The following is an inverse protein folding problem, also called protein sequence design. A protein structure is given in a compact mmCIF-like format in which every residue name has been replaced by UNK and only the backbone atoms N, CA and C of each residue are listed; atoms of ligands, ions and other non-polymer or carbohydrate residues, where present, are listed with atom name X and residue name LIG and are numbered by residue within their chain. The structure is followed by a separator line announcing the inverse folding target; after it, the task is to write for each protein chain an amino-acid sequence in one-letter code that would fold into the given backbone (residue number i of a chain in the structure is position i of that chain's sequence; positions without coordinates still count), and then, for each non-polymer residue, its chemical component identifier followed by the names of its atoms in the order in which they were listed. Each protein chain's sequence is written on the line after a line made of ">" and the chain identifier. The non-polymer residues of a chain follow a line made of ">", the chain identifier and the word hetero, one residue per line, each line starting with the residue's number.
data_IF_071875162879
#
_entry.id   IF_071875162879
#
_cell.length_a   1.000
_cell.length_b   1.000
_cell.length_c   1.000
_cell.angle_alpha   90.00
_cell.angle_beta   90.00
_cell.angle_gamma   90.00
#
_symmetry.space_group_name_H-M   'P 1'
#
loop_
_entity.id
_entity.type
_entity.pdbx_description
1 polymer ?
#
# COMPACT_ATOMS: atom_id res chain seq x y z
N UNK A 1 -24.09 -10.24 11.55
CA UNK A 1 -22.52 -10.32 10.86
C UNK A 1 -22.01 -11.80 10.17
N UNK A 2 -21.07 -12.21 9.01
CA UNK A 2 -21.00 -13.54 9.30
C UNK A 2 -19.53 -13.66 9.73
N UNK A 3 -19.83 -15.30 10.57
CA UNK A 3 -18.77 -15.78 11.36
C UNK A 3 -17.99 -17.23 10.57
N UNK A 4 -16.98 -17.46 10.52
CA UNK A 4 -16.13 -18.59 10.12
C UNK A 4 -15.56 -19.48 11.38
N UNK A 5 -15.95 -20.63 11.39
CA UNK A 5 -15.60 -21.34 12.38
C UNK A 5 -14.31 -21.42 12.17
N UNK A 6 -13.29 -21.58 13.01
CA UNK A 6 -11.60 -21.45 13.26
C UNK A 6 -11.29 -23.30 13.09
N UNK A 7 -12.00 -24.37 13.69
CA UNK A 7 -11.80 -25.94 13.69
C UNK A 7 -12.35 -26.26 12.57
N UNK A 8 -13.88 -25.94 12.02
CA UNK A 8 -14.09 -26.75 10.87
C UNK A 8 -14.53 -26.09 9.37
N UNK A 9 -13.82 -24.47 9.21
CA UNK A 9 -14.19 -23.30 8.46
C UNK A 9 -15.76 -23.14 8.12
N UNK A 10 -17.10 -23.83 8.58
CA UNK A 10 -18.29 -23.75 8.68
C UNK A 10 -18.72 -21.94 8.84
N UNK A 11 -19.31 -21.66 7.98
CA UNK A 11 -20.08 -19.85 8.08
C UNK A 11 -20.87 -20.17 8.60
N UNK A 12 -21.32 -19.04 9.46
CA UNK A 12 -22.48 -18.85 10.44
C UNK A 12 -22.88 -17.59 10.61
N UNK A 13 -24.35 -17.46 10.21
CA UNK A 13 -24.62 -16.22 10.76
C UNK A 13 -25.02 -15.62 12.61
N UNK A 14 -24.25 -14.73 12.55
CA UNK A 14 -24.44 -14.65 14.28
C UNK A 14 -25.53 -13.10 14.32
N UNK A 15 -25.96 -13.06 15.43
CA UNK A 15 -26.42 -11.55 15.04
C UNK A 15 -25.48 -10.43 16.27
N UNK A 16 -25.53 -9.38 15.44
CA UNK A 16 -24.87 -8.43 16.39
C UNK A 16 -24.49 -8.45 17.65
N UNK A 17 -25.33 -8.04 18.66
CA UNK A 17 -25.51 -8.27 19.67
C UNK A 17 -24.45 -9.81 20.41
N UNK A 18 -24.11 -10.81 19.43
CA UNK A 18 -23.31 -11.57 20.33
C UNK A 18 -21.78 -11.35 19.74
N UNK A 19 -21.38 -9.98 19.17
CA UNK A 19 -19.81 -9.89 18.82
C UNK A 19 -19.05 -9.44 20.09
N UNK A 20 -18.39 -10.54 20.58
CA UNK A 20 -17.25 -10.48 22.10
C UNK A 20 -17.74 -11.46 22.90
N UNK A 21 -18.40 -12.12 22.53
CA UNK A 21 -19.42 -13.16 22.90
C UNK A 21 -18.87 -14.70 22.53
N UNK A 22 -18.89 -15.70 23.08
CA UNK A 22 -18.59 -16.95 22.99
C UNK A 22 -19.79 -17.69 22.38
N UNK A 23 -19.59 -18.70 21.41
CA UNK A 23 -20.98 -19.15 20.85
C UNK A 23 -20.44 -20.54 20.17
N UNK A 24 -21.19 -21.62 20.15
CA UNK A 24 -20.55 -23.00 19.96
C UNK A 24 -20.97 -23.36 18.48
N UNK A 25 -20.27 -23.78 17.56
CA UNK A 25 -20.28 -24.04 16.24
C UNK A 25 -21.46 -25.18 16.15
N UNK A 26 -22.69 -25.08 14.87
CA UNK A 26 -23.98 -25.67 15.01
C UNK A 26 -23.15 -27.19 13.93
N UNK A 27 -21.50 -27.30 13.68
CA UNK A 27 -21.48 -28.06 12.68
C UNK A 27 -20.52 -28.82 13.38
N UNK A 28 -19.30 -28.27 14.61
CA UNK A 28 -18.33 -29.48 15.11
C UNK A 28 -18.74 -29.30 16.20
N UNK A 29 -19.41 -28.79 16.95
CA UNK A 29 -19.94 -28.11 18.48
C UNK A 29 -18.69 -27.19 19.32
N UNK A 30 -17.48 -26.83 18.74
CA UNK A 30 -16.35 -26.34 19.05
C UNK A 30 -17.15 -24.72 19.49
N UNK A 31 -16.83 -24.36 20.98
CA UNK A 31 -16.81 -22.97 21.22
C UNK A 31 -15.84 -22.49 21.17
N UNK A 32 -16.54 -21.19 20.49
CA UNK A 32 -15.41 -19.65 19.91
C UNK A 32 -15.76 -18.71 20.13
N UNK A 33 -14.63 -17.42 20.52
CA UNK A 33 -15.10 -16.19 20.69
C UNK A 33 -15.51 -15.36 19.58
N UNK A 34 -16.55 -14.62 19.00
CA UNK A 34 -16.63 -14.09 18.32
C UNK A 34 -15.75 -12.81 18.35
N UNK A 35 -15.22 -12.13 17.66
CA UNK A 35 -14.47 -10.69 17.67
C UNK A 35 -15.99 -9.70 18.01
N UNK A 36 -15.18 -8.78 18.70
CA UNK A 36 -15.86 -7.53 19.66
C UNK A 36 -15.75 -6.66 18.16
N UNK A 37 -17.09 -6.11 18.66
CA UNK A 37 -17.04 -4.22 17.65
C UNK A 37 -15.94 -3.28 17.74
N UNK A 38 -15.38 -3.46 18.53
CA UNK A 38 -13.56 -2.42 18.97
C UNK A 38 -12.56 -2.96 19.59
N UNK A 39 -12.10 -4.65 18.96
CA UNK A 39 -11.06 -4.86 18.92
C UNK A 39 -10.23 -5.42 17.83
N UNK A 40 -9.94 -4.35 16.81
CA UNK A 40 -9.00 -4.33 16.35
C UNK A 40 -7.59 -3.43 16.40
N UNK A 41 -7.44 -4.82 17.31
CA UNK A 41 -6.25 -4.89 18.21
C UNK A 41 -5.39 -5.52 16.50
N UNK A 42 -4.32 -4.24 16.11
CA UNK A 42 -3.53 -4.92 15.33
C UNK A 42 -2.69 -6.18 15.81
N UNK A 43 -2.72 -7.30 15.68
CA UNK A 43 -2.18 -8.09 16.01
C UNK A 43 -0.82 -7.94 15.65
N UNK A 44 -0.03 -6.89 16.73
CA UNK A 44 1.95 -6.54 16.49
C UNK A 44 1.97 -8.56 16.13
N UNK A 45 2.65 -8.41 14.54
CA UNK A 45 2.54 -10.04 14.25
C UNK A 45 4.21 -10.37 15.13
N UNK A 46 3.50 -11.06 16.56
CA UNK A 46 4.85 -11.90 16.94
C UNK A 46 5.35 -12.81 16.51
N UNK A 47 6.00 -12.86 15.54
CA UNK A 47 7.08 -13.76 15.47
C UNK A 47 7.41 -15.22 16.20
N UNK A 48 6.02 -15.63 14.70
CA UNK A 48 6.33 -17.29 14.98
C UNK A 48 7.49 -17.61 14.44
N UNK A 49 8.75 -17.90 15.30
CA UNK A 49 10.00 -18.65 15.58
C UNK A 49 9.96 -19.79 14.88
N UNK A 50 9.74 -20.10 13.39
CA UNK A 50 9.88 -21.31 12.56
C UNK A 50 11.17 -21.90 13.00
N UNK A 51 11.56 -23.16 13.97
CA UNK A 51 12.46 -24.14 13.85
C UNK A 51 13.42 -24.10 12.92
N UNK A 52 15.01 -23.70 12.66
CA UNK A 52 15.53 -23.92 11.80
C UNK A 52 15.43 -25.23 11.09
N UNK A 53 15.56 -25.60 9.45
CA UNK A 53 15.84 -26.87 9.13
C UNK A 53 17.55 -27.44 9.44
N UNK A 54 17.39 -28.18 10.16
CA UNK A 54 19.21 -28.86 9.87
C UNK A 54 19.87 -29.14 9.03
N UNK A 55 20.72 -27.67 8.27
CA UNK A 55 21.35 -27.88 6.90
C UNK A 55 22.43 -28.80 7.26
N UNK A 56 22.78 -29.84 6.20
CA UNK A 56 23.26 -30.81 6.21
C UNK A 56 24.97 -30.56 6.22
N UNK A 57 26.12 -31.11 6.57
CA UNK A 57 27.63 -31.28 7.47
C UNK A 57 27.86 -30.71 5.18
N UNK A 58 28.45 -29.69 4.60
CA UNK A 58 29.46 -29.92 3.47
C UNK A 58 30.87 -29.38 3.78
N UNK A 59 31.87 -30.31 3.67
CA UNK A 59 32.65 -30.71 4.12
C UNK A 59 33.40 -29.69 2.85
N UNK A 60 34.08 -28.81 3.10
CA UNK A 60 34.77 -28.48 1.84
C UNK A 60 36.43 -28.12 2.18
N UNK A 61 37.35 -28.85 1.65
CA UNK A 61 38.72 -28.81 2.04
C UNK A 61 39.79 -27.79 0.59
N UNK A 62 40.23 -26.96 1.40
CA UNK A 62 40.68 -26.38 -0.24
C UNK A 62 41.14 -25.09 0.26
N UNK A 63 41.90 -24.21 0.94
CA UNK A 63 43.25 -24.55 1.02
C UNK A 63 43.68 -23.52 -0.07
N UNK A 64 44.44 -22.45 -0.06
CA UNK A 64 44.63 -21.24 -0.67
C UNK A 64 44.69 -19.48 0.37
N UNK A 65 45.74 -19.85 0.98
CA UNK A 65 46.52 -18.70 1.82
C UNK A 65 47.50 -17.93 1.04
N UNK A 66 47.47 -17.44 0.71
CA UNK A 66 48.50 -16.31 0.16
C UNK A 66 48.48 -14.75 0.71
N UNK A 67 49.15 -14.84 1.74
CA UNK A 67 49.54 -13.39 2.58
C UNK A 67 50.35 -12.71 1.88
N UNK A 68 49.57 -11.32 1.44
CA UNK A 68 50.43 -10.61 1.56
C UNK A 68 50.43 -9.37 2.45
N UNK A 69 51.20 -9.24 2.80
CA UNK A 69 51.91 -8.52 3.68
C UNK A 69 51.91 -6.81 2.80
N UNK A 70 50.66 -5.78 3.06
CA UNK A 70 51.18 -4.75 3.27
C UNK A 70 51.02 -3.81 4.13
N UNK A 71 52.00 -3.48 4.47
CA UNK A 71 52.32 -2.44 5.62
C UNK A 71 52.19 -1.10 5.54
N UNK A 72 51.14 -0.60 6.61
CA UNK A 72 51.08 0.55 6.49
C UNK A 72 49.54 1.75 6.24
N UNK A 73 48.57 1.61 6.55
CA UNK A 73 48.08 3.30 6.65
C UNK A 73 47.48 3.11 7.62
N UNK A 74 47.84 4.41 8.58
CA UNK A 74 46.53 5.13 9.80
C UNK A 74 45.28 4.82 9.25
N UNK A 75 44.29 4.14 9.85
CA UNK A 75 42.53 4.59 9.53
C UNK A 75 42.05 5.07 11.18
N UNK A 76 41.76 6.31 11.31
CA UNK A 76 41.18 6.47 12.93
C UNK A 76 39.92 5.95 13.03
N UNK A 77 39.30 5.77 14.14
CA UNK A 77 37.70 6.06 14.73
C UNK A 77 36.48 5.20 14.24
N UNK A 78 36.78 4.06 15.40
CA UNK A 78 35.52 3.24 15.10
C UNK A 78 34.61 4.25 16.07
N UNK A 79 33.52 5.28 15.00
CA UNK A 79 32.55 5.95 15.78
C UNK A 79 31.38 4.61 14.99
N UNK A 80 30.78 3.95 15.89
CA UNK A 80 29.74 2.64 15.80
C UNK A 80 28.69 3.79 15.64
N UNK A 81 28.14 4.26 14.85
CA UNK A 81 26.73 4.57 14.31
C UNK A 81 26.21 3.61 14.37
N UNK A 82 25.20 3.70 15.19
CA UNK A 82 23.99 2.51 14.72
C UNK A 82 22.80 3.62 14.38
N UNK A 83 22.80 3.16 12.55
CA UNK A 83 21.89 3.64 11.72
C UNK A 83 20.52 3.73 12.51
N UNK A 84 20.29 4.43 12.86
CA UNK A 84 18.55 4.43 13.52
C UNK A 84 17.87 4.34 11.85
N UNK A 85 17.13 3.11 12.08
CA UNK A 85 16.32 3.06 10.97
C UNK A 85 15.96 4.22 10.16
N UNK A 86 16.49 4.52 8.96
CA UNK A 86 15.81 6.06 8.26
C UNK A 86 14.43 5.84 8.50
N UNK A 87 13.46 6.30 9.00
CA UNK A 87 12.11 6.60 8.99
C UNK A 87 12.38 8.69 8.43
N UNK A 88 13.47 8.65 7.08
CA UNK A 88 14.17 9.41 6.26
C UNK A 88 12.83 10.01 5.46
N UNK A 89 11.88 10.42 6.01
CA UNK A 89 10.83 10.84 5.12
C UNK A 89 11.38 11.62 3.67
N UNK A 90 11.50 10.90 2.95
CA UNK A 90 12.30 11.44 2.03
C UNK A 90 10.74 12.59 1.37
N UNK A 91 10.88 13.75 1.46
CA UNK A 91 9.91 14.49 0.84
C UNK A 91 10.13 15.14 -0.35
N UNK A 92 9.58 14.19 -1.12
CA UNK A 92 10.53 14.26 -2.69
C UNK A 92 9.44 15.22 -3.33
N UNK A 93 10.49 15.74 -4.15
CA UNK A 93 9.67 17.09 -5.24
C UNK A 93 9.02 16.54 -6.53
N UNK A 94 8.15 15.93 -6.25
CA UNK A 94 6.88 15.04 -7.47
C UNK A 94 7.36 13.65 -7.70
N UNK A 95 8.71 13.27 -7.66
CA UNK A 95 8.99 11.86 -7.97
C UNK A 95 9.53 11.23 -7.14
N UNK A 96 9.15 10.13 -6.42
CA UNK A 96 9.74 8.93 -5.39
C UNK A 96 10.34 8.09 -6.91
N UNK A 97 11.65 7.64 -6.60
CA UNK A 97 12.55 6.49 -7.24
C UNK A 97 13.62 6.11 -5.78
N UNK A 98 13.33 4.42 -6.30
CA UNK A 98 14.26 3.04 -5.94
C UNK A 98 15.06 2.56 -6.90
N UNK A 99 15.83 1.40 -6.70
CA UNK A 99 15.99 0.11 -7.40
C UNK A 99 14.87 -0.52 -7.87
N UNK A 100 13.70 -0.08 -7.81
CA UNK A 100 12.60 -1.32 -8.81
C UNK A 100 11.59 -0.07 -8.74
N UNK A 101 11.60 1.02 -8.45
CA UNK A 101 10.25 1.70 -8.92
C UNK A 101 10.37 3.11 -9.31
N UNK A 102 9.92 3.79 -9.71
CA UNK A 102 9.82 5.54 -9.84
C UNK A 102 8.70 6.15 -9.97
N UNK A 103 7.89 6.39 -9.25
CA UNK A 103 6.35 7.66 -9.33
C UNK A 103 6.47 8.65 -9.03
N UNK A 104 5.95 9.33 -10.38
CA UNK A 104 5.97 10.50 -10.47
C UNK A 104 4.53 11.08 -10.90
N UNK A 105 4.31 12.28 -9.74
CA UNK A 105 3.25 12.90 -10.13
C UNK A 105 3.00 13.56 -11.37
N UNK A 106 2.18 13.05 -12.00
CA UNK A 106 2.01 14.18 -13.75
C UNK A 106 0.91 15.10 -13.87
N UNK A 107 -0.30 14.63 -13.07
CA UNK A 107 -0.91 16.01 -12.86
C UNK A 107 -2.03 15.47 -11.66
N UNK A 108 -2.38 17.13 -10.98
CA UNK A 108 -3.50 17.34 -10.37
C UNK A 108 -4.44 18.20 -10.65
N UNK A 109 -5.92 17.76 -11.41
CA UNK A 109 -7.01 18.17 -11.47
C UNK A 109 -8.16 18.48 -10.60
N UNK A 110 -9.12 19.34 -10.39
CA UNK A 110 -9.94 19.79 -9.78
C UNK A 110 -11.24 19.77 -10.18
N UNK A 111 -12.37 18.99 -10.44
CA UNK A 111 -13.73 19.71 -11.39
C UNK A 111 -14.16 18.36 -11.58
N UNK A 112 -15.76 18.13 -12.17
CA UNK A 112 -16.33 17.28 -12.84
C UNK A 112 -15.25 16.27 -13.46
N UNK A 113 -15.51 15.22 -12.91
CA UNK A 113 -14.67 13.85 -13.77
C UNK A 113 -16.03 13.36 -15.03
N UNK A 114 -15.41 12.90 -15.95
CA UNK A 114 -15.76 12.02 -17.29
C UNK A 114 -14.90 10.88 -17.36
N UNK A 115 -15.24 9.65 -17.19
CA UNK A 115 -14.32 8.93 -17.10
C UNK A 115 -14.87 7.19 -17.52
N UNK A 116 -14.02 6.72 -18.36
CA UNK A 116 -14.69 5.53 -18.64
C UNK A 116 -14.36 4.21 -17.89
N UNK A 117 -14.98 3.60 -17.22
CA UNK A 117 -14.54 2.73 -16.34
C UNK A 117 -14.72 1.56 -17.17
N UNK A 118 -15.52 1.23 -17.86
CA UNK A 118 -15.98 0.08 -18.68
C UNK A 118 -16.33 0.42 -19.95
N UNK A 119 -15.10 -0.26 -20.74
CA UNK A 119 -15.76 0.14 -22.28
C UNK A 119 -16.81 0.39 -22.93
N UNK A 120 -17.33 1.44 -23.36
CA UNK A 120 -18.29 1.90 -23.44
C UNK A 120 -19.22 2.35 -22.21
N UNK A 121 -19.13 2.50 -20.98
CA UNK A 121 -19.49 2.77 -20.01
C UNK A 121 -18.65 4.09 -19.55
N UNK A 122 -19.56 5.00 -19.65
CA UNK A 122 -19.10 6.43 -19.22
C UNK A 122 -19.71 7.08 -17.94
N UNK A 123 -18.91 6.98 -16.79
CA UNK A 123 -19.73 7.88 -15.55
C UNK A 123 -18.85 9.66 -15.72
N UNK A 124 -20.12 10.03 -14.88
CA UNK A 124 -19.90 11.64 -14.92
C UNK A 124 -20.43 11.91 -13.34
N UNK A 125 -19.25 12.66 -12.70
CA UNK A 125 -19.74 13.22 -11.76
C UNK A 125 -19.80 14.86 -11.79
N UNK A 126 -21.32 14.96 -11.22
CA UNK A 126 -21.81 16.27 -10.90
C UNK A 126 -21.14 17.30 -10.15
N UNK A 127 -20.28 16.10 -8.95
CA UNK A 127 -19.40 16.91 -7.98
C UNK A 127 -18.11 17.18 -8.33
N UNK A 128 -17.46 18.29 -8.49
CA UNK A 128 -16.23 18.76 -7.93
C UNK A 128 -15.50 17.70 -7.22
N UNK A 129 -13.96 16.85 -7.77
CA UNK A 129 -13.70 16.30 -7.08
C UNK A 129 -12.22 16.44 -7.51
N UNK A 130 -11.04 15.76 -6.55
CA UNK A 130 -9.55 16.01 -6.61
C UNK A 130 -9.71 14.89 -7.53
N UNK A 131 -9.16 15.03 -8.61
CA UNK A 131 -8.09 13.47 -9.37
C UNK A 131 -6.10 14.08 -9.57
N UNK A 132 -5.94 12.65 -9.25
CA UNK A 132 -4.70 12.53 -8.56
C UNK A 132 -3.85 11.75 -9.84
N UNK A 133 -3.23 12.26 -10.69
CA UNK A 133 -2.54 11.15 -11.77
C UNK A 133 -1.14 10.73 -10.99
N UNK A 134 -0.82 9.69 -11.68
CA UNK A 134 0.71 8.97 -10.98
C UNK A 134 1.61 8.03 -12.00
N UNK A 135 2.52 8.61 -13.05
CA UNK A 135 3.14 7.56 -13.67
C UNK A 135 4.11 6.62 -12.55
N UNK A 136 3.82 5.32 -12.65
CA UNK A 136 4.92 4.48 -12.34
C UNK A 136 5.47 3.37 -13.29
N UNK A 137 7.31 3.58 -13.18
CA UNK A 137 7.86 3.08 -13.93
C UNK A 137 8.60 2.08 -13.12
N UNK A 138 8.65 1.02 -14.27
CA UNK A 138 8.88 -0.48 -12.80
C UNK A 138 10.56 0.01 -13.78
N UNK A 139 11.58 0.29 -12.52
CA UNK A 139 12.91 0.17 -12.70
C UNK A 139 13.37 -0.88 -12.99
N UNK A 140 13.15 -2.16 -12.33
CA UNK A 140 13.56 -3.57 -12.08
C UNK A 140 13.88 -4.03 -13.89
N UNK A 141 15.01 -4.90 -13.43
CA UNK A 141 15.85 -5.72 -14.60
C UNK A 141 15.12 -6.35 -15.60
N UNK A 142 14.51 -7.22 -14.21
CA UNK A 142 13.61 -8.67 -14.64
C UNK A 142 12.61 -9.22 -14.11
N UNK A 143 11.88 -8.29 -13.39
CA UNK A 143 10.74 -8.65 -13.13
C UNK A 143 9.21 -7.66 -13.30
N UNK A 144 8.23 -8.37 -13.89
CA UNK A 144 7.12 -7.58 -13.59
C UNK A 144 6.59 -6.75 -12.38
N UNK A 145 6.11 -5.52 -12.55
CA UNK A 145 5.10 -5.01 -11.27
C UNK A 145 3.93 -5.18 -11.35
N UNK A 146 3.36 -5.99 -10.33
CA UNK A 146 1.43 -5.69 -10.39
C UNK A 146 1.08 -4.61 -9.51
N UNK A 147 0.37 -3.38 -10.76
CA UNK A 147 -0.04 -1.93 -10.71
C UNK A 147 -1.39 -2.08 -10.44
N UNK A 148 -2.01 -1.34 -9.22
CA UNK A 148 -3.02 -1.06 -9.16
C UNK A 148 -3.47 0.06 -9.46
N UNK A 149 -3.60 1.42 -10.14
CA UNK A 149 -4.45 2.32 -10.27
C UNK A 149 -5.91 2.21 -9.95
N UNK A 150 -6.74 3.59 -9.05
CA UNK A 150 -7.84 3.04 -8.57
C UNK A 150 -8.80 3.36 -9.03
N UNK A 151 -8.54 3.20 -10.30
CA UNK A 151 -9.62 3.38 -11.23
C UNK A 151 -11.00 3.03 -11.00
N UNK A 152 -11.30 1.76 -9.97
CA UNK A 152 -12.19 0.93 -9.65
C UNK A 152 -12.24 0.39 -8.59
N UNK A 153 -10.71 1.02 -7.77
CA UNK A 153 -10.10 0.14 -6.47
C UNK A 153 -11.44 0.29 -5.12
N UNK A 154 -12.20 -1.10 -4.75
CA UNK A 154 -12.74 -0.93 -3.43
C UNK A 154 -11.67 -0.54 -2.71
N UNK A 155 -12.20 0.75 -1.58
CA UNK A 155 -11.67 0.93 -0.30
C UNK A 155 -11.02 0.14 0.18
N UNK A 156 -10.04 -1.06 0.01
CA UNK A 156 -9.75 -1.91 1.11
C UNK A 156 -8.94 -1.15 2.28
N UNK A 157 -8.40 -1.07 3.26
CA UNK A 157 -7.89 -0.89 4.45
C UNK A 157 -6.13 -1.10 3.82
N UNK A 158 -6.16 -0.25 3.28
CA UNK A 158 -4.77 0.04 3.27
C UNK A 158 -4.43 0.33 1.39
N UNK A 159 -5.39 1.00 0.71
CA UNK A 159 -6.04 2.05 -0.42
C UNK A 159 -4.43 3.48 0.01
N UNK A 160 -4.69 4.04 -1.52
CA UNK A 160 -3.95 5.22 -1.19
C UNK A 160 -4.34 6.48 -0.37
N UNK A 161 -4.02 6.84 0.43
CA UNK A 161 -4.36 8.18 1.54
C UNK A 161 -4.00 9.63 0.55
N UNK A 162 -4.81 10.85 1.15
CA UNK A 162 -4.09 11.31 0.94
C UNK A 162 -4.69 13.10 2.53
N UNK A 163 -3.69 13.16 2.56
CA UNK A 163 -3.71 14.37 4.01
C UNK A 163 -3.40 15.53 3.48
N UNK A 164 -3.92 16.64 4.02
CA UNK A 164 -3.89 18.17 3.92
C UNK A 164 -2.82 18.50 5.52
N UNK A 165 -1.81 19.53 5.45
CA UNK A 165 -0.48 20.14 5.68
C UNK A 165 -0.87 19.77 7.69
N UNK A 166 -2.05 19.51 8.21
CA UNK A 166 -2.97 19.53 9.26
C UNK A 166 -2.97 18.03 9.70
N UNK A 167 -2.77 17.18 8.92
CA UNK A 167 -2.74 15.65 8.48
C UNK A 167 -4.41 14.87 8.86
N UNK A 168 -5.33 16.17 8.25
CA UNK A 168 -6.66 15.79 8.10
C UNK A 168 -7.03 14.76 6.87
N UNK A 169 -7.49 13.47 6.97
CA UNK A 169 -7.44 12.43 6.10
C UNK A 169 -8.47 13.57 5.05
N UNK A 170 -7.99 13.00 3.68
CA UNK A 170 -9.26 13.40 2.78
C UNK A 170 -9.90 12.19 2.29
N UNK A 171 -11.44 11.92 2.28
CA UNK A 171 -12.09 10.63 1.79
C UNK A 171 -11.66 10.52 -0.13
N UNK A 172 -11.26 9.22 -0.07
CA UNK A 172 -11.23 8.37 -1.83
C UNK A 172 -12.29 8.24 -1.82
N UNK A 173 -12.74 9.06 -3.06
CA UNK A 173 -13.77 8.33 -3.89
C UNK A 173 -13.61 7.09 -4.59
N UNK A 174 -14.47 6.24 -4.46
CA UNK A 174 -14.42 5.14 -5.17
C UNK A 174 -15.65 5.22 -6.42
N UNK A 175 -14.99 5.24 -7.47
CA UNK A 175 -15.72 5.45 -8.52
C UNK A 175 -16.55 4.28 -9.07
N UNK A 176 -16.15 2.83 -8.67
CA UNK A 176 -16.32 1.50 -9.17
C UNK A 176 -17.93 1.40 -8.04
N UNK A 177 -18.46 2.00 -6.89
CA UNK A 177 -19.17 2.69 -5.94
C UNK A 177 -20.47 3.42 -6.55
N UNK A 178 -19.87 4.63 -7.29
CA UNK A 178 -21.03 5.45 -8.24
C UNK A 178 -21.32 5.13 -9.55
N UNK A 179 -20.85 4.23 -9.98
CA UNK A 179 -20.80 2.94 -11.39
C UNK A 179 -21.85 2.45 -10.87
N UNK A 180 -22.41 1.86 -9.73
CA UNK A 180 -22.79 1.16 -9.30
C UNK A 180 -22.42 -0.64 -9.30
N UNK A 181 -20.99 -0.67 -9.70
CA UNK A 181 -20.16 -2.08 -9.71
C UNK A 181 -19.89 -2.28 -8.35
N UNK A 182 -20.41 -3.43 -7.82
CA UNK A 182 -20.21 -4.48 -6.41
C UNK A 182 -19.21 -5.34 -6.76
N UNK A 183 -18.75 -5.52 -7.63
CA UNK A 183 -17.87 -7.02 -7.80
C UNK A 183 -17.32 -7.50 -8.59
N UNK A 184 -16.91 -5.85 -9.70
CA UNK A 184 -15.49 -6.16 -10.83
C UNK A 184 -14.16 -5.42 -10.25
N UNK A 185 -14.31 -6.24 -9.73
CA UNK A 185 -12.39 -5.57 -8.98
C UNK A 185 -11.42 -5.22 -10.89
N UNK A 186 -11.19 -4.49 -10.85
CA UNK A 186 -9.84 -4.30 -11.71
C UNK A 186 -9.22 -5.08 -11.88
N UNK A 187 -8.38 -5.53 -12.73
CA UNK A 187 -7.44 -6.38 -12.18
C UNK A 187 -6.16 -5.76 -12.35
N UNK A 188 -5.32 -6.22 -11.54
CA UNK A 188 -4.26 -5.25 -11.61
C UNK A 188 -3.52 -5.02 -12.58
N UNK A 189 -2.62 -4.11 -13.47
CA UNK A 189 -2.14 -4.30 -14.66
C UNK A 189 -0.55 -4.51 -13.84
N UNK A 190 -0.20 -5.17 -15.21
CA UNK A 190 1.07 -5.86 -15.37
C UNK A 190 1.94 -5.11 -15.80
N UNK A 191 3.11 -4.44 -15.13
CA UNK A 191 4.18 -3.14 -15.72
C UNK A 191 5.78 -4.25 -15.83
N UNK A 192 5.68 -4.48 -17.03
CA UNK A 192 7.27 -4.84 -17.96
C UNK A 192 8.34 -4.38 -16.92
N UNK A 193 9.54 -4.75 -17.15
CA UNK A 193 10.68 -3.80 -16.56
C UNK A 193 11.20 -2.80 -17.91
N UNK A 194 11.12 -1.62 -17.54
CA UNK A 194 11.39 -0.32 -18.27
C UNK A 194 10.24 0.51 -18.71
N UNK A 195 8.81 -0.31 -18.20
CA UNK A 195 8.04 0.56 -19.05
C UNK A 195 7.38 0.99 -17.99
N UNK A 196 6.21 2.00 -18.28
CA UNK A 196 5.59 2.56 -17.31
C UNK A 196 4.06 2.53 -17.27
N UNK A 197 3.07 3.11 -16.91
CA UNK A 197 1.83 3.07 -16.70
C UNK A 197 1.87 4.28 -15.71
N UNK A 198 0.48 4.73 -15.97
CA UNK A 198 -0.18 5.78 -15.42
C UNK A 198 -1.78 5.80 -14.53
N UNK A 199 -1.62 6.31 -13.46
CA UNK A 199 -2.83 5.82 -12.46
C UNK A 199 -3.63 7.18 -12.46
N UNK A 200 -5.16 7.02 -12.17
CA UNK A 200 -6.00 7.82 -11.30
C UNK A 200 -6.15 7.78 -10.06
N UNK A 201 -6.24 8.86 -9.55
CA UNK A 201 -6.53 8.95 -7.34
C UNK A 201 -7.53 9.68 -7.64
N UNK A 202 -8.80 9.39 -6.78
CA UNK A 202 -10.17 9.78 -6.67
C UNK A 202 -10.37 10.76 -5.16
N UNK A 203 -10.27 11.92 -4.78
CA UNK A 203 -10.70 12.14 -3.49
C UNK A 203 -11.57 13.26 -3.27
N UNK A 204 -12.43 13.52 -2.46
CA UNK A 204 -13.14 14.58 -2.23
C UNK A 204 -11.85 15.61 -2.29
N UNK A 205 -12.92 17.09 -2.44
CA UNK A 205 -12.07 18.14 -1.98
C UNK A 205 -12.04 18.54 -1.08
N UNK A 206 -10.51 19.15 -0.48
CA UNK A 206 -10.29 19.61 0.47
C UNK A 206 -11.42 20.71 1.27
N UNK A 207 -11.42 20.40 2.55
CA UNK A 207 -13.03 21.64 2.92
C UNK A 207 -12.59 22.48 3.52
N UNK A 208 -11.23 23.14 3.31
CA UNK A 208 -10.26 24.49 3.27
C UNK A 208 -9.16 24.53 2.42
N UNK A 209 -9.04 25.99 1.96
CA UNK A 209 -7.66 26.18 1.43
C UNK A 209 -6.33 25.40 1.96
N UNK A 210 -6.22 24.18 1.28
CA UNK A 210 -5.03 23.39 1.97
C UNK A 210 -3.57 23.97 1.51
N UNK A 211 -3.02 24.64 2.21
CA UNK A 211 -1.72 24.79 1.28
C UNK A 211 -0.87 23.54 1.19
N UNK A 212 -0.86 22.90 1.42
CA UNK A 212 -0.50 21.31 1.30
C UNK A 212 -0.81 19.88 0.78
N UNK A 213 -0.41 19.35 -0.03
CA UNK A 213 -1.53 17.73 0.01
C UNK A 213 0.14 17.02 0.03
N UNK A 214 -0.35 15.95 0.77
CA UNK A 214 0.05 15.03 0.84
C UNK A 214 -0.52 13.23 0.16
N UNK A 215 0.16 12.98 -0.65
CA UNK A 215 -0.55 11.58 -1.32
C UNK A 215 0.33 10.59 -0.76
N UNK A 216 -0.20 9.50 0.26
CA UNK A 216 0.66 8.35 0.72
C UNK A 216 0.04 7.05 0.00
N UNK A 217 0.86 6.52 -0.98
CA UNK A 217 0.98 5.15 -1.88
C UNK A 217 1.44 4.28 -0.91
N UNK A 218 0.52 3.08 -0.63
CA UNK A 218 1.20 1.65 0.04
C UNK A 218 1.94 1.09 -0.91
N UNK A 219 3.18 0.71 -0.68
CA UNK A 219 3.57 -0.24 -1.41
C UNK A 219 3.06 -1.68 -2.54
N UNK A 220 2.35 -1.99 -1.29
CA UNK A 220 1.10 -2.99 -1.72
C UNK A 220 0.93 -3.15 -3.02
N UNK A 221 0.37 -2.13 -3.22
CA UNK A 221 0.02 -1.55 -4.42
C UNK A 221 0.30 -1.61 -5.80
N UNK A 222 1.91 -1.74 -5.60
CA UNK A 222 3.01 -2.40 -6.71
C UNK A 222 3.16 -3.72 -6.40
N UNK A 223 2.34 -4.06 -5.49
CA UNK A 223 2.98 -6.09 -5.51
C UNK A 223 4.14 -5.99 -4.71
N UNK A 224 4.99 -5.38 -3.77
CA UNK A 224 5.62 -5.22 -2.72
C UNK A 224 5.50 -5.07 -1.62
N UNK A 225 5.95 -5.51 -0.67
CA UNK A 225 5.88 -5.22 0.72
C UNK A 225 6.70 -4.62 1.15
N UNK A 226 6.56 -3.48 2.32
CA UNK A 226 7.20 -2.40 3.17
C UNK A 226 6.69 -1.15 3.01
N UNK A 227 7.77 0.02 3.37
CA UNK A 227 7.38 1.18 3.06
C UNK A 227 6.12 1.85 2.39
N UNK A 228 5.84 2.99 2.55
CA UNK A 228 5.03 3.80 1.50
C UNK A 228 5.32 4.81 1.16
N UNK A 229 4.88 5.01 -0.57
CA UNK A 229 5.67 6.69 -1.17
C UNK A 229 4.58 7.56 -0.61
N UNK A 230 5.60 8.44 -0.31
CA UNK A 230 4.39 9.94 -0.20
C UNK A 230 5.24 10.94 -1.32
N UNK A 231 3.95 11.51 -2.02
CA UNK A 231 4.47 12.71 -3.07
C UNK A 231 3.14 13.94 -2.25
N UNK A 232 4.41 15.07 -2.43
CA UNK A 232 3.83 16.68 -2.35
C UNK A 232 3.32 17.01 -3.54
N UNK A 233 2.08 17.09 -3.01
CA UNK A 233 1.10 18.03 -4.30
C UNK A 233 0.64 18.89 -4.33
N UNK A 234 0.95 20.09 -5.20
CA UNK A 234 1.17 21.13 -5.47
C UNK A 234 -0.06 21.70 -5.41
N UNK A 235 -0.52 23.01 -4.32
CA UNK A 235 -1.65 23.22 -4.13
C UNK A 235 -2.34 24.72 -4.85
N UNK A 236 -1.31 25.27 -5.51
CA UNK A 236 -1.98 25.81 -6.46
C UNK A 236 -2.80 25.26 -7.79
N UNK A 237 -2.45 24.17 -7.75
CA UNK A 237 -3.88 23.80 -8.82
C UNK A 237 -4.74 23.41 -8.24
N UNK A 238 -4.72 23.96 -7.21
CA UNK A 238 -6.16 23.43 -6.36
C UNK A 238 -6.70 24.78 -5.84
N UNK A 239 -6.59 25.98 -6.07
CA UNK A 239 -6.76 27.57 -6.28
C UNK A 239 -8.42 27.35 -6.83
N UNK A 240 -9.45 27.58 -6.30
CA UNK A 240 -10.79 27.48 -6.89
C UNK A 240 -10.82 28.65 -7.48
N UNK A 241 -11.43 28.72 -8.52
CA UNK A 241 -11.51 29.83 -9.37
C UNK A 241 -13.27 30.10 -9.13
#
# INVERSE_FOLDING_TARGET
>A
MRFECQQCAHIMRVPDHAAGKSITCKSCGTRQRVPGRGSHRIISSDKQRRPAPSIGKYIWLGLGLVLVVVAGFFIPSLVNMAQDPPDSWASVDRVFEDNLLRVELVDVQQGPIKTEVLPGKVIESDMDILEIQVKVTNNSESESISYSASQLAVVTSGGPSLEDEKGNPIEQIDLASLAGMSNDRPRPELIPPGESAIGAYHFELPRKSADELRLTIPRGNFGQSGAKVELKCPTNAIQQN
#
